data_IF_268381621263
#
_entry.id   IF_268381621263
#
_cell.length_a   1.000
_cell.length_b   1.000
_cell.length_c   1.000
_cell.angle_alpha   90.00
_cell.angle_beta   90.00
_cell.angle_gamma   90.00
#
_symmetry.space_group_name_H-M   'P 1'
#
loop_
_entity.id
_entity.type
_entity.pdbx_description
1 polymer ?
#
# COMPACT_ATOMS: atom_id res chain seq x y z
N UNK A 1 3.68 -13.54 -17.61
CA UNK A 1 1.89 -14.13 -17.09
C UNK A 1 1.51 -12.94 -17.72
N UNK A 2 0.39 -12.80 -18.06
CA UNK A 2 -0.84 -11.75 -18.63
C UNK A 2 -1.00 -10.85 -16.94
N UNK A 3 -0.83 -9.74 -16.78
CA UNK A 3 -1.51 -9.09 -15.51
C UNK A 3 -3.23 -9.40 -15.24
N UNK A 4 -3.46 -9.85 -14.36
CA UNK A 4 -4.99 -9.97 -13.95
C UNK A 4 -5.69 -9.15 -14.81
N UNK A 5 -6.63 -9.32 -15.14
CA UNK A 5 -7.78 -8.16 -15.48
C UNK A 5 -8.30 -7.08 -14.38
N UNK A 6 -7.77 -6.17 -14.32
CA UNK A 6 -8.23 -5.03 -13.09
C UNK A 6 -9.05 -4.58 -14.12
N UNK A 7 -10.37 -4.34 -14.21
CA UNK A 7 -11.42 -3.55 -14.48
C UNK A 7 -10.94 -1.72 -14.74
N UNK A 8 -10.34 -1.17 -14.19
CA UNK A 8 -9.76 -0.38 -14.10
C UNK A 8 -8.19 -0.08 -15.24
N UNK A 9 -8.06 -1.34 -15.67
CA UNK A 9 -6.91 -1.43 -16.54
C UNK A 9 -7.43 -1.33 -18.32
N UNK A 10 -8.72 -2.11 -18.17
CA UNK A 10 -9.29 -2.86 -19.65
C UNK A 10 -10.36 -1.92 -20.02
N UNK A 11 -11.04 -0.69 -19.33
CA UNK A 11 -11.76 0.26 -19.97
C UNK A 11 -11.68 1.84 -20.05
N UNK A 12 -11.03 1.85 -21.66
CA UNK A 12 -10.41 3.11 -21.83
C UNK A 12 -11.13 4.29 -21.87
N UNK A 13 -12.34 4.08 -21.87
CA UNK A 13 -13.50 5.91 -20.75
C UNK A 13 -13.31 5.41 -19.43
N UNK A 14 -12.85 4.66 -18.65
CA UNK A 14 -12.28 4.69 -17.18
C UNK A 14 -11.53 5.54 -16.88
N UNK A 15 -10.21 5.05 -18.22
CA UNK A 15 -9.16 5.29 -18.16
C UNK A 15 -8.59 7.31 -17.78
N UNK A 16 -9.44 7.97 -18.19
CA UNK A 16 -9.49 9.55 -18.41
C UNK A 16 -10.01 10.28 -17.39
N UNK A 17 -11.32 10.11 -16.92
CA UNK A 17 -12.68 10.67 -15.75
C UNK A 17 -11.81 10.55 -14.40
N UNK A 18 -11.27 9.20 -14.02
CA UNK A 18 -10.47 9.01 -12.88
C UNK A 18 -9.13 9.36 -12.39
N UNK A 19 -8.29 10.21 -13.61
CA UNK A 19 -7.11 11.39 -13.67
C UNK A 19 -7.44 12.34 -13.26
N UNK A 20 -8.67 12.67 -12.61
CA UNK A 20 -8.65 13.83 -11.97
C UNK A 20 -8.05 13.67 -10.69
N UNK A 21 -6.99 14.34 -10.43
CA UNK A 21 -6.08 13.84 -9.67
C UNK A 21 -6.10 15.37 -9.26
N UNK A 22 -6.75 15.42 -7.69
CA UNK A 22 -6.57 16.99 -7.23
C UNK A 22 -5.47 17.22 -7.59
N UNK A 23 -4.32 18.31 -7.95
CA UNK A 23 -3.38 18.29 -7.50
C UNK A 23 -3.03 18.17 -5.71
N UNK A 24 -2.48 17.73 -5.24
CA UNK A 24 -1.91 17.99 -3.98
C UNK A 24 -1.07 19.47 -4.36
N UNK A 25 -0.96 20.46 -3.15
CA UNK A 25 -2.24 19.80 -1.64
C UNK A 25 -3.73 19.95 -1.64
N UNK A 26 -4.55 19.19 -1.61
CA UNK A 26 -6.08 19.21 -1.76
C UNK A 26 -6.28 19.84 -0.03
N UNK A 27 -7.34 20.73 -0.30
CA UNK A 27 -7.90 21.30 0.98
C UNK A 27 -9.41 19.91 2.02
N UNK A 28 -9.28 18.60 1.19
CA UNK A 28 -10.00 17.86 1.80
C UNK A 28 -9.23 16.97 3.25
N UNK A 29 -10.07 17.03 3.82
CA UNK A 29 -9.43 16.32 5.19
C UNK A 29 -8.41 15.31 4.59
N UNK A 30 -7.50 15.00 5.32
CA UNK A 30 -7.08 12.98 5.57
C UNK A 30 -7.87 12.17 5.82
N UNK A 31 -8.31 11.16 5.29
CA UNK A 31 -9.26 9.74 5.75
C UNK A 31 -8.51 9.05 6.46
N UNK A 32 -8.68 8.24 7.63
CA UNK A 32 -8.32 6.96 8.22
C UNK A 32 -8.17 5.97 7.74
N UNK A 33 -6.44 5.51 7.63
CA UNK A 33 -6.25 4.14 7.17
C UNK A 33 -7.27 2.72 7.82
N UNK A 34 -8.31 2.04 7.20
CA UNK A 34 -9.04 1.29 8.27
C UNK A 34 -8.41 -0.20 7.52
N UNK A 35 -8.12 -0.91 8.99
CA UNK A 35 -8.00 -2.38 8.12
C UNK A 35 -8.91 -2.72 9.83
N UNK A 36 -9.98 -4.12 9.00
CA UNK A 36 -10.87 -4.69 9.68
C UNK A 36 -10.53 -5.45 10.54
N UNK A 37 -11.81 -5.19 12.10
CA UNK A 37 -11.71 -6.18 13.05
C UNK A 37 -11.35 -8.14 12.70
N UNK A 38 -12.19 -8.03 11.40
CA UNK A 38 -12.05 -9.38 11.22
C UNK A 38 -10.74 -10.07 10.65
N UNK A 39 -9.96 -8.96 10.16
CA UNK A 39 -8.20 -9.40 9.72
C UNK A 39 -7.57 -9.13 11.41
N UNK A 40 -7.90 -9.01 11.83
CA UNK A 40 -7.01 -8.76 13.61
C UNK A 40 -7.35 -9.84 14.33
N UNK A 41 -8.83 -10.74 14.37
CA UNK A 41 -9.14 -11.57 15.25
C UNK A 41 -8.64 -13.40 14.74
N UNK A 42 -8.27 -13.26 13.50
CA UNK A 42 -7.90 -15.12 12.99
C UNK A 42 -6.55 -15.21 13.31
N UNK A 43 -6.30 -16.56 13.29
CA UNK A 43 -5.18 -17.43 14.01
C UNK A 43 -4.21 -17.59 12.70
N UNK A 44 -4.43 -16.69 11.36
CA UNK A 44 -3.34 -17.54 10.38
C UNK A 44 -2.03 -16.66 11.22
N UNK A 45 -1.09 -17.21 10.60
CA UNK A 45 0.55 -17.08 10.70
C UNK A 45 0.89 -15.65 9.61
N UNK A 46 0.04 -15.23 9.19
CA UNK A 46 0.08 -13.76 8.29
C UNK A 46 -0.97 -12.90 8.54
N UNK A 47 -1.68 -12.90 10.15
CA UNK A 47 -2.14 -11.83 10.46
C UNK A 47 -1.13 -10.40 11.14
N UNK A 48 -1.49 -9.55 11.82
CA UNK A 48 -1.32 -8.49 11.60
C UNK A 48 -0.35 -8.85 12.96
N UNK A 49 1.11 -8.75 13.09
CA UNK A 49 2.09 -9.14 13.91
C UNK A 49 1.82 -8.45 15.80
N UNK A 50 1.99 -9.20 15.99
CA UNK A 50 2.60 -8.87 17.61
C UNK A 50 3.34 -7.73 17.96
N UNK A 51 3.88 -7.07 18.66
CA UNK A 51 4.11 -5.79 18.67
C UNK A 51 6.07 -5.41 18.72
N UNK A 52 6.36 -7.32 19.18
CA UNK A 52 8.20 -7.58 18.98
C UNK A 52 8.36 -8.53 17.84
N UNK A 53 7.22 -8.82 16.66
CA UNK A 53 7.32 -10.02 16.11
C UNK A 53 8.36 -9.14 15.10
N UNK A 54 9.73 -9.54 14.40
CA UNK A 54 10.25 -9.19 13.03
C UNK A 54 9.38 -8.98 11.33
N UNK A 55 8.90 -8.40 11.12
CA UNK A 55 8.42 -8.31 9.87
C UNK A 55 8.59 -7.54 8.99
N UNK A 56 8.71 -7.98 7.81
CA UNK A 56 8.76 -6.51 6.32
C UNK A 56 7.32 -6.62 6.05
N UNK A 57 7.02 -5.29 6.09
CA UNK A 57 5.94 -4.92 5.68
C UNK A 57 5.52 -4.04 4.39
N UNK A 58 4.99 -4.70 3.77
CA UNK A 58 4.42 -3.92 2.60
C UNK A 58 3.06 -3.51 2.10
N UNK A 59 2.84 -2.35 2.37
CA UNK A 59 1.72 -1.78 2.00
C UNK A 59 1.66 -1.08 0.34
N UNK A 60 0.35 -1.46 0.05
CA UNK A 60 0.88 -1.32 -1.74
C UNK A 60 -1.21 -0.68 -2.08
N UNK A 61 -1.64 0.38 -2.88
CA UNK A 61 -2.42 0.67 -3.60
C UNK A 61 -2.95 1.13 -4.57
N UNK A 62 -3.89 1.70 -5.15
CA UNK A 62 -4.13 2.59 -6.25
C UNK A 62 -4.16 4.29 -5.16
N UNK A 63 -3.14 5.11 -6.12
CA UNK A 63 -2.41 6.03 -5.83
C UNK A 63 -3.64 7.25 -5.20
N UNK A 64 -5.05 6.91 -6.05
CA UNK A 64 -5.75 7.66 -5.50
C UNK A 64 -6.50 7.26 -4.01
N UNK A 65 -6.52 6.49 -3.93
CA UNK A 65 -7.15 5.79 -2.66
C UNK A 65 -5.68 6.42 -1.70
N UNK A 66 -4.69 6.34 -1.54
CA UNK A 66 -3.69 6.63 -1.02
C UNK A 66 -3.37 8.25 -0.35
N UNK A 67 -3.85 9.06 -1.78
CA UNK A 67 -4.02 10.66 -1.62
C UNK A 67 -5.05 10.77 -0.97
N UNK A 68 -6.14 10.21 -0.73
CA UNK A 68 -7.47 10.36 0.64
C UNK A 68 -6.76 10.29 1.60
N UNK A 69 -5.80 9.16 1.98
CA UNK A 69 -4.67 9.46 3.42
C UNK A 69 -4.13 10.63 3.30
N UNK A 70 -3.34 10.80 2.51
CA UNK A 70 -2.12 11.91 2.57
C UNK A 70 -2.50 12.85 1.58
N UNK A 71 -3.58 14.06 1.84
CA UNK A 71 -3.98 15.00 0.85
C UNK A 71 -2.82 15.95 0.66
N UNK A 72 -2.11 16.29 1.69
CA UNK A 72 -1.17 17.13 1.74
C UNK A 72 0.33 16.47 0.92
N UNK A 73 0.58 15.50 0.77
CA UNK A 73 1.60 14.80 0.28
C UNK A 73 1.26 15.57 -1.28
N UNK A 74 2.64 15.67 -1.70
CA UNK A 74 2.73 15.90 -3.31
C UNK A 74 3.04 14.32 -3.58
N UNK A 75 2.40 13.63 -4.75
CA UNK A 75 2.61 12.50 -5.19
C UNK A 75 3.36 12.50 -7.05
N UNK A 76 3.94 13.96 -7.42
CA UNK A 76 4.06 14.08 -8.56
C UNK A 76 6.07 13.93 -8.56
N UNK A 77 6.19 13.39 -9.70
CA UNK A 77 7.55 13.21 -9.81
C UNK A 77 8.19 13.21 -11.20
N UNK A 78 8.94 14.70 -11.22
CA UNK A 78 9.16 15.10 -12.38
C UNK A 78 10.39 14.55 -13.31
N UNK A 79 10.61 12.93 -12.52
CA UNK A 79 11.56 12.27 -13.95
C UNK A 79 11.32 10.89 -13.17
N UNK A 80 11.53 9.95 -13.77
CA UNK A 80 10.94 8.33 -13.69
C UNK A 80 12.13 7.66 -13.10
N UNK A 81 13.03 8.65 -12.40
CA UNK A 81 14.29 8.56 -11.41
C UNK A 81 14.43 9.38 -10.23
N UNK A 82 13.20 9.03 -9.37
CA UNK A 82 13.03 10.13 -8.47
C UNK A 82 13.97 9.96 -7.34
N UNK A 83 14.18 10.26 -6.51
CA UNK A 83 15.62 10.18 -5.11
C UNK A 83 14.49 9.32 -4.03
N UNK A 84 15.29 8.15 -3.92
CA UNK A 84 14.08 6.95 -2.73
C UNK A 84 14.67 8.08 -1.30
N UNK A 85 13.80 7.80 -0.33
CA UNK A 85 12.07 7.60 -0.52
C UNK A 85 11.53 8.83 -1.04
N UNK A 86 10.23 8.28 -1.71
CA UNK A 86 9.53 9.39 -2.32
C UNK A 86 9.28 10.05 -1.23
N UNK A 87 8.75 11.63 -1.10
CA UNK A 87 8.07 12.18 -0.02
C UNK A 87 6.88 11.10 0.79
N UNK A 88 6.04 10.86 -0.12
CA UNK A 88 4.55 9.96 0.93
C UNK A 88 5.43 9.00 1.46
N UNK A 89 6.59 8.28 0.79
CA UNK A 89 6.69 6.88 1.49
C UNK A 89 6.46 6.67 3.16
N UNK A 90 7.53 7.62 3.62
CA UNK A 90 7.75 7.52 5.32
C UNK A 90 6.31 7.90 5.88
N UNK A 91 5.52 9.27 5.26
CA UNK A 91 4.60 9.32 5.62
C UNK A 91 3.55 8.30 5.83
N UNK A 92 3.11 7.24 4.39
CA UNK A 92 2.82 6.23 4.28
C UNK A 92 2.67 5.38 5.12
N UNK A 93 4.34 5.12 5.68
CA UNK A 93 5.28 3.80 6.19
C UNK A 93 4.36 4.08 7.73
N UNK A 94 4.46 5.57 7.69
CA UNK A 94 4.13 5.82 9.33
C UNK A 94 2.74 5.64 9.82
N UNK A 95 2.03 5.85 8.74
CA UNK A 95 0.42 5.65 9.32
C UNK A 95 -0.41 4.26 9.04
N UNK A 96 0.97 3.52 8.30
CA UNK A 96 0.45 1.95 8.48
C UNK A 96 1.03 1.27 9.63
N UNK A 97 2.43 1.74 10.32
CA UNK A 97 2.54 1.63 11.29
C UNK A 97 1.95 1.64 12.29
N UNK A 98 1.07 2.52 12.81
CA UNK A 98 0.03 3.59 13.81
C UNK A 98 -0.85 2.48 13.71
N UNK A 99 -1.30 2.18 12.27
CA UNK A 99 -2.69 1.26 12.06
C UNK A 99 -2.36 0.01 12.35
N UNK A 100 -1.56 -0.60 12.01
CA UNK A 100 -1.00 -2.02 12.36
C UNK A 100 -0.64 -2.28 14.25
N UNK A 101 0.15 -1.36 14.63
CA UNK A 101 0.95 -1.57 15.93
C UNK A 101 0.13 -1.07 16.90
N UNK A 102 -0.83 0.05 16.82
CA UNK A 102 -1.58 0.94 17.42
C UNK A 102 -0.90 1.88 18.68
N UNK A 103 0.04 2.16 17.90
CA UNK A 103 1.17 3.28 18.37
C UNK A 103 1.95 4.07 17.39
N UNK A 104 2.35 5.15 18.19
CA UNK A 104 3.72 5.72 17.26
C UNK A 104 4.90 4.75 17.45
N UNK A 105 5.60 5.35 15.95
CA UNK A 105 7.56 4.55 15.93
C UNK A 105 7.95 5.37 17.24
N UNK A 106 8.63 4.12 17.57
CA UNK A 106 9.65 4.79 18.84
C UNK A 106 10.83 5.09 18.06
N UNK A 107 11.83 6.11 18.30
CA UNK A 107 13.00 6.19 17.82
C UNK A 107 13.72 6.09 18.93
N UNK A 108 13.97 5.58 19.99
CA UNK A 108 14.93 4.78 20.87
C UNK A 108 14.73 3.51 20.50
N UNK A 109 13.55 2.76 20.02
CA UNK A 109 14.04 1.54 19.58
C UNK A 109 14.38 1.19 18.06
N UNK A 110 15.87 0.89 18.03
CA UNK A 110 16.46 0.12 17.34
C UNK A 110 15.58 -0.76 16.39
N UNK A 111 15.46 -0.28 15.12
CA UNK A 111 14.91 -0.75 13.87
C UNK A 111 13.28 -0.76 13.97
N UNK A 112 12.42 -0.11 14.71
CA UNK A 112 11.64 0.20 15.18
C UNK A 112 10.34 0.14 13.81
N UNK A 113 11.07 1.21 13.26
CA UNK A 113 10.39 1.28 11.55
C UNK A 113 11.71 1.44 11.00
N UNK A 114 12.23 1.13 9.59
CA UNK A 114 13.31 1.01 9.11
C UNK A 114 12.92 1.00 7.02
N UNK A 115 12.61 2.07 6.72
CA UNK A 115 11.90 2.01 5.37
C UNK A 115 13.41 1.34 4.38
N UNK A 116 12.84 0.47 3.36
CA UNK A 116 13.45 -0.53 2.86
C UNK A 116 13.47 -0.78 1.34
N UNK A 117 12.17 0.08 0.86
CA UNK A 117 11.45 0.10 -1.03
C UNK A 117 10.32 0.57 -1.32
N UNK A 118 10.47 0.81 -2.15
CA UNK A 118 8.79 1.47 -2.94
C UNK A 118 8.69 1.14 -4.22
N UNK A 119 7.23 0.57 -4.79
CA UNK A 119 6.94 -0.02 -5.63
C UNK A 119 6.17 1.40 -6.05
N UNK A 120 6.53 1.89 -7.64
CA UNK A 120 6.14 2.74 -8.36
C UNK A 120 5.47 2.36 -9.90
N UNK A 121 3.98 2.02 -9.87
CA UNK A 121 2.91 1.89 -11.34
C UNK A 121 2.77 2.83 -12.03
N UNK A 122 3.77 3.05 -12.89
CA UNK A 122 4.43 3.68 -13.99
C UNK A 122 2.72 3.60 -15.34
N UNK A 123 2.36 4.94 -14.89
CA UNK A 123 1.09 4.77 -16.34
C UNK A 123 2.10 5.49 -17.63
N UNK A 124 2.66 4.17 -18.53
CA UNK A 124 2.82 4.58 -19.51
C UNK A 124 2.28 5.33 -20.89
N UNK A 125 0.76 5.26 -20.87
CA UNK A 125 0.00 6.04 -21.63
C UNK A 125 0.04 7.76 -21.05
N UNK A 126 0.13 8.10 -20.16
CA UNK A 126 0.57 9.28 -19.84
C UNK A 126 1.82 10.52 -20.57
N UNK A 127 2.39 9.84 -21.47
CA UNK A 127 3.37 10.06 -21.79
C UNK A 127 3.09 11.58 -22.39
N UNK A 128 3.64 12.34 -22.88
CA UNK A 128 4.84 12.80 -22.17
C UNK A 128 4.75 12.95 -20.40
N UNK A 129 4.15 12.95 -19.84
CA UNK A 129 3.74 13.29 -18.25
C UNK A 129 4.30 12.26 -17.87
N UNK A 130 4.87 12.19 -16.79
CA UNK A 130 5.85 11.34 -15.51
C UNK A 130 4.74 11.04 -14.51
N UNK A 131 3.50 10.19 -14.69
CA UNK A 131 2.85 9.78 -13.64
C UNK A 131 2.92 8.28 -13.25
N UNK A 132 2.77 8.00 -11.98
CA UNK A 132 1.88 7.18 -11.35
C UNK A 132 0.43 6.57 -11.01
N UNK A 133 0.05 5.48 -10.99
CA UNK A 133 -1.19 5.85 -10.60
C UNK A 133 -1.36 4.70 -9.45
N UNK A 134 -0.44 3.87 -9.19
CA UNK A 134 -0.19 2.92 -7.82
C UNK A 134 1.42 2.84 -7.37
N UNK A 135 1.04 2.79 -6.24
CA UNK A 135 1.91 3.15 -5.24
C UNK A 135 2.26 2.26 -4.10
N UNK A 136 3.56 1.96 -3.83
CA UNK A 136 3.55 0.79 -2.62
C UNK A 136 4.98 1.42 -1.65
N UNK A 137 4.80 1.15 -0.50
CA UNK A 137 6.16 1.18 0.26
C UNK A 137 6.16 0.16 1.38
N UNK A 138 7.55 -0.26 1.60
CA UNK A 138 7.98 -1.52 2.07
C UNK A 138 9.28 -0.82 3.29
N UNK A 139 8.88 -1.23 4.96
CA UNK A 139 9.56 -1.22 5.49
C UNK A 139 9.51 -2.32 6.57
N UNK A 140 10.63 -2.32 7.01
CA UNK A 140 10.82 -3.35 8.44
C UNK A 140 10.47 -2.64 9.78
N UNK A 141 9.91 -3.91 10.27
CA UNK A 141 9.81 -3.76 11.84
C UNK A 141 10.48 -4.63 12.81
N UNK A 142 11.58 -4.55 13.46
CA UNK A 142 12.66 -5.17 14.48
C UNK A 142 13.13 -6.53 13.19
N UNK A 143 13.14 -6.14 11.76
CA UNK A 143 14.17 -7.37 11.11
C UNK A 143 15.84 -7.08 11.09
N UNK A 144 16.27 -8.02 11.29
CA UNK A 144 17.91 -8.36 11.38
C UNK A 144 18.42 -7.50 10.37
N UNK A 145 19.21 -6.77 10.43
CA UNK A 145 19.75 -6.42 9.34
C UNK A 145 20.77 -7.30 7.73
N UNK A 146 20.48 -8.37 8.54
CA UNK A 146 21.67 -9.44 7.85
C UNK A 146 20.40 -10.21 7.62
N UNK A 147 19.07 -10.57 7.86
CA UNK A 147 18.10 -11.16 7.43
C UNK A 147 17.72 -10.52 5.65
N UNK A 148 17.81 -11.27 4.92
CA UNK A 148 17.55 -11.22 3.74
C UNK A 148 16.35 -11.69 3.10
N UNK A 149 15.97 -12.90 3.93
CA UNK A 149 14.32 -13.32 3.28
C UNK A 149 13.28 -13.30 4.96
N UNK A 150 13.35 -12.25 5.25
CA UNK A 150 12.29 -11.95 6.82
C UNK A 150 10.96 -12.27 6.18
N UNK A 151 9.94 -12.93 7.01
CA UNK A 151 8.61 -13.21 7.22
C UNK A 151 8.09 -12.04 6.36
N UNK A 152 7.05 -11.85 5.55
CA UNK A 152 6.30 -10.34 5.35
C UNK A 152 4.82 -9.95 5.22
N UNK A 153 4.81 -9.29 5.68
CA UNK A 153 3.29 -8.83 5.85
C UNK A 153 2.93 -8.14 4.34
N UNK A 154 2.07 -8.49 3.81
CA UNK A 154 1.55 -7.71 2.45
C UNK A 154 -0.06 -7.31 3.01
N UNK A 155 0.32 -5.92 3.00
CA UNK A 155 -1.31 -5.54 2.35
C UNK A 155 -2.08 -4.49 1.56
N UNK A 156 -3.34 -5.02 1.51
CA UNK A 156 -3.35 -4.02 0.03
C UNK A 156 -4.86 -2.47 0.03
N UNK A 157 -4.33 -1.78 0.22
CA UNK A 157 -5.57 -0.54 0.05
C UNK A 157 -6.42 -0.69 -1.28
N UNK A 158 -7.56 -0.74 -0.95
CA UNK A 158 -8.28 -1.02 -1.62
C UNK A 158 -9.25 0.82 -1.91
N UNK A 159 -9.20 1.00 -3.08
CA UNK A 159 -9.62 1.83 -4.01
C UNK A 159 -11.17 0.94 -4.05
N UNK A 160 -12.42 2.00 -3.19
CA UNK A 160 -14.23 1.57 -2.88
C UNK A 160 -15.18 2.67 -4.19
N UNK A 161 -14.81 3.79 -3.95
CA UNK A 161 -15.86 5.12 -4.71
C UNK A 161 -16.02 4.84 -6.15
N UNK A 162 -14.37 4.02 -7.16
CA UNK A 162 -14.73 4.08 -8.29
C UNK A 162 -15.52 3.08 -9.27
N UNK A 163 -15.60 2.09 -8.67
CA UNK A 163 -16.53 1.23 -9.06
C UNK A 163 -17.68 0.77 -7.90
N UNK A 164 -17.70 1.82 -6.67
CA UNK A 164 -18.89 1.07 -5.73
C UNK A 164 -18.55 -0.27 -4.97
N UNK A 165 -17.18 -0.33 -4.88
CA UNK A 165 -16.80 -1.80 -3.77
C UNK A 165 -16.77 -2.68 -4.70
N UNK A 166 -17.08 -2.71 -5.64
CA UNK A 166 -17.03 -4.41 -6.86
C UNK A 166 -16.12 -5.08 -6.61
N UNK A 167 -14.49 -4.00 -6.88
CA UNK A 167 -13.54 -5.09 -7.04
C UNK A 167 -12.84 -5.44 -5.27
N UNK A 168 -13.57 -4.69 -4.74
CA UNK A 168 -12.86 -5.03 -3.00
C UNK A 168 -13.99 -6.32 -2.66
N UNK A 169 -15.16 -6.23 -3.03
CA UNK A 169 -15.83 -7.73 -2.68
C UNK A 169 -15.36 -8.64 -3.66
N UNK A 170 -15.12 -8.63 -4.87
CA UNK A 170 -14.75 -9.61 -5.41
C UNK A 170 -13.43 -10.22 -4.92
N UNK A 171 -12.45 -9.35 -4.24
CA UNK A 171 -11.05 -9.65 -3.97
C UNK A 171 -11.40 -10.04 -1.88
N UNK A 172 -12.29 -9.83 -1.56
CA UNK A 172 -12.22 -9.66 0.14
C UNK A 172 -12.93 -11.15 0.12
N UNK A 173 -12.55 -11.70 1.62
CA UNK A 173 -13.18 -13.12 1.94
C UNK A 173 -14.82 -12.35 2.72
N UNK A 174 -14.36 -11.64 2.97
CA UNK A 174 -15.82 -10.75 3.58
C UNK A 174 -16.60 -9.81 3.07
N UNK A 175 -18.06 -9.53 3.08
CA UNK A 175 -18.95 -8.38 2.50
C UNK A 175 -18.37 -7.40 2.98
N UNK A 176 -18.26 -6.22 1.67
CA UNK A 176 -17.56 -4.74 2.14
C UNK A 176 -18.69 -4.05 1.69
N UNK A 177 -19.65 -3.21 2.82
CA UNK A 177 -20.13 -1.97 2.63
C UNK A 177 -19.82 -0.68 2.07
N UNK A 178 -20.02 -0.62 1.01
CA UNK A 178 -18.76 0.80 0.30
C UNK A 178 -19.73 1.88 0.85
N UNK A 179 -20.98 2.26 1.44
CA UNK A 179 -21.31 3.04 2.53
C UNK A 179 -20.57 3.09 3.47
N UNK A 180 -20.18 2.81 4.32
CA UNK A 180 -19.12 2.49 5.66
C UNK A 180 -17.57 3.40 5.12
N UNK A 181 -17.40 3.20 3.76
CA UNK A 181 -16.17 3.79 3.31
C UNK A 181 -16.03 4.86 2.34
N UNK A 182 -16.89 5.02 1.84
CA UNK A 182 -17.20 6.59 0.87
C UNK A 182 -17.17 7.50 1.68
N UNK A 183 -16.38 8.58 1.53
CA UNK A 183 -15.62 9.60 2.03
C UNK A 183 -15.52 9.46 3.70
N UNK A 184 -15.02 8.13 4.09
CA UNK A 184 -15.33 8.36 5.70
C UNK A 184 -13.80 7.31 6.32
N UNK A 185 -13.58 6.25 5.37
CA UNK A 185 -12.27 6.25 5.24
C UNK A 185 -11.90 5.30 4.45
N UNK A 186 -10.36 5.04 4.19
CA UNK A 186 -9.81 4.06 3.08
C UNK A 186 -9.72 2.88 3.52
N UNK A 187 -10.22 1.61 3.17
CA UNK A 187 -10.23 0.56 3.17
C UNK A 187 -8.67 -0.50 3.30
N UNK A 188 -7.90 -0.87 3.93
CA UNK A 188 -6.70 -1.61 3.75
C UNK A 188 -6.92 -3.02 3.92
N UNK A 189 -6.86 -4.25 3.46
CA UNK A 189 -7.19 -5.37 3.67
C UNK A 189 -5.14 -6.40 3.45
N UNK A 190 -5.02 -7.07 4.80
CA UNK A 190 -3.99 -7.74 4.97
C UNK A 190 -4.05 -9.45 3.98
N UNK A 191 -2.93 -9.73 3.10
CA UNK A 191 -3.49 -10.34 1.90
C UNK A 191 -4.51 -11.80 2.85
N UNK A 192 -3.81 -12.36 3.87
CA UNK A 192 -4.71 -13.62 4.42
C UNK A 192 -6.37 -13.23 4.35
N UNK A 193 -6.86 -11.88 4.27
CA UNK A 193 -8.13 -11.35 4.36
C UNK A 193 -8.86 -11.73 2.84
N UNK A 194 -7.33 -11.67 1.59
CA UNK A 194 -8.24 -11.73 0.39
C UNK A 194 -8.37 -13.03 -0.11
N UNK A 195 -9.07 -13.34 -0.85
CA UNK A 195 -9.16 -14.21 -2.05
C UNK A 195 -7.97 -14.99 -2.97
N UNK A 196 -7.26 -13.71 -3.10
CA UNK A 196 -6.64 -14.17 -4.00
C UNK A 196 -4.92 -14.58 -3.25
N UNK A 197 -4.39 -15.34 -3.46
CA UNK A 197 -3.24 -16.19 -2.71
C UNK A 197 -1.81 -15.77 -3.24
N UNK A 198 -1.49 -15.20 -1.64
CA UNK A 198 -0.37 -14.22 -2.24
C UNK A 198 0.86 -15.32 -1.61
N UNK A 199 1.04 -16.33 -2.61
CA UNK A 199 2.00 -17.23 -2.42
C UNK A 199 3.71 -16.69 -3.27
N UNK A 200 3.32 -16.04 -3.97
CA UNK A 200 4.61 -15.26 -4.32
C UNK A 200 5.02 -14.05 -3.85
N UNK A 201 4.54 -13.69 -2.53
CA UNK A 201 4.29 -11.77 -1.90
C UNK A 201 5.71 -12.05 -1.34
N UNK A 202 6.18 -12.65 -0.10
CA UNK A 202 7.06 -13.08 0.67
C UNK A 202 8.65 -12.79 -0.75
N UNK A 203 8.48 -13.66 -1.65
CA UNK A 203 9.82 -13.90 -2.66
C UNK A 203 9.54 -12.39 -2.93
N UNK A 204 8.92 -11.95 -4.08
CA UNK A 204 8.76 -10.29 -4.94
C UNK A 204 9.61 -9.19 -3.45
N UNK A 205 8.86 -9.41 -2.37
CA UNK A 205 9.11 -8.36 -1.49
C UNK A 205 10.86 -7.93 -1.16
N UNK A 206 10.99 -9.30 -0.48
CA UNK A 206 12.49 -9.40 -0.42
C UNK A 206 13.13 -9.69 -1.17
N UNK A 207 12.98 -9.66 -2.85
CA UNK A 207 13.82 -9.75 -4.18
C UNK A 207 13.77 -8.20 -4.33
N UNK A 208 12.98 -7.59 -4.04
CA UNK A 208 13.21 -6.01 -4.43
C UNK A 208 13.49 -5.04 -3.51
N UNK A 209 13.44 -5.65 -2.32
CA UNK A 209 14.40 -5.07 -1.44
C UNK A 209 15.90 -5.22 -1.65
N UNK A 210 16.35 -6.63 -1.35
CA UNK A 210 17.83 -6.89 -2.06
C UNK A 210 18.22 -6.18 -3.32
N UNK A 211 17.54 -6.22 -4.29
CA UNK A 211 17.51 -5.19 -5.43
C UNK A 211 18.25 -3.93 -5.26
N UNK A 212 17.37 -3.39 -4.15
CA UNK A 212 17.70 -2.12 -3.98
C UNK A 212 19.14 -1.72 -2.76
N UNK A 213 19.00 -2.75 -2.39
CA UNK A 213 20.02 -2.51 -1.07
C UNK A 213 22.09 -3.01 -1.75
N UNK A 214 21.61 -3.39 -3.40
CA UNK A 214 22.87 -3.74 -4.43
C UNK A 214 23.33 -5.20 -3.36
N UNK A 215 22.80 -6.46 -3.21
CA UNK A 215 22.37 -7.66 -2.27
C UNK A 215 22.44 -8.77 -3.32
N UNK A 216 21.36 -8.92 -4.37
CA UNK A 216 20.88 -9.70 -6.06
C UNK A 216 21.74 -9.74 -6.67
#
# INVERSE_FOLDING_TARGET
>A
MPLPDISCLTNPTHKYNIHCFHPPPSLQPALPLFIPPYCQNSHHRLHLPSLDQPFRIQVEGPLIAIQKLLPKVSWHTPNHSPIFPLPGGPELAKLAFKTIYCREVDPDVPGDMVIRDEYKGWLREARPDVMIDYYGITFDHLVPIDDIDPEVLQINIMEIEDDGGIYANKYSRFRIDPADYTGKKVLALPRCCQTRKGTTDRRRVNEAVNTRDGRA
#
